data_IF_588054003687
#
_entry.id   IF_588054003687
#
_cell.length_a   1.000
_cell.length_b   1.000
_cell.length_c   1.000
_cell.angle_alpha   90.00
_cell.angle_beta   90.00
_cell.angle_gamma   90.00
#
_symmetry.space_group_name_H-M   'P 1'
#
loop_
_entity.id
_entity.type
_entity.pdbx_description
1 polymer ?
#
# COMPACT_ATOMS: atom_id res chain seq x y z
N UNK A 1 -50.11 -48.49 -8.30
CA UNK A 1 -48.90 -48.01 -8.74
C UNK A 1 -48.38 -46.89 -7.61
N UNK A 2 -47.77 -47.29 -6.86
CA UNK A 2 -47.65 -46.10 -6.01
C UNK A 2 -46.57 -45.03 -6.28
N UNK A 3 -47.25 -44.03 -5.17
CA UNK A 3 -47.24 -42.62 -5.15
C UNK A 3 -45.24 -42.41 -5.75
N UNK A 4 -44.70 -41.69 -6.59
CA UNK A 4 -43.98 -41.25 -6.52
C UNK A 4 -44.13 -39.66 -6.52
N UNK A 5 -44.36 -38.99 -5.07
CA UNK A 5 -43.86 -37.64 -5.05
C UNK A 5 -43.36 -37.30 -3.73
N UNK A 6 -42.73 -37.76 -2.83
CA UNK A 6 -42.15 -37.36 -1.97
C UNK A 6 -40.75 -36.75 -1.88
N UNK A 7 -40.04 -36.62 -3.18
CA UNK A 7 -39.05 -36.05 -3.43
C UNK A 7 -38.52 -34.06 -3.79
N UNK A 8 -40.19 -33.67 -3.79
CA UNK A 8 -39.68 -31.94 -3.64
C UNK A 8 -40.15 -31.19 -2.13
N UNK A 9 -40.47 -31.88 -0.87
CA UNK A 9 -40.46 -31.27 -0.20
C UNK A 9 -39.49 -31.11 1.08
N UNK A 10 -38.96 -32.05 1.05
CA UNK A 10 -37.76 -32.17 1.97
C UNK A 10 -36.32 -31.40 1.57
N UNK A 11 -36.13 -31.55 0.06
CA UNK A 11 -34.84 -30.48 -0.24
C UNK A 11 -35.60 -28.88 -0.67
N UNK A 12 -36.51 -28.76 -0.61
CA UNK A 12 -37.19 -27.25 -0.31
C UNK A 12 -37.18 -26.87 0.99
N UNK A 13 -37.44 -27.54 2.23
CA UNK A 13 -37.04 -27.58 3.22
C UNK A 13 -35.89 -27.15 3.77
N UNK A 14 -35.12 -27.93 3.10
CA UNK A 14 -33.62 -28.03 3.82
C UNK A 14 -32.71 -26.62 3.22
N UNK A 15 -33.09 -26.41 1.89
CA UNK A 15 -32.83 -24.91 1.22
C UNK A 15 -33.12 -24.22 1.88
N UNK A 16 -34.31 -23.81 2.40
CA UNK A 16 -35.06 -22.78 3.07
C UNK A 16 -34.38 -22.58 4.34
N UNK A 17 -34.15 -24.00 5.11
CA UNK A 17 -33.63 -23.61 6.76
C UNK A 17 -32.50 -23.19 6.64
N UNK A 18 -31.66 -23.85 5.60
CA UNK A 18 -30.10 -23.20 5.09
C UNK A 18 -29.76 -21.76 4.99
N UNK A 19 -31.34 -21.05 4.23
CA UNK A 19 -31.25 -19.94 3.98
C UNK A 19 -31.39 -19.23 5.51
N UNK A 20 -32.79 -19.50 6.00
CA UNK A 20 -33.29 -18.91 6.71
C UNK A 20 -31.53 -18.74 8.18
N UNK A 21 -31.23 -20.12 8.44
CA UNK A 21 -30.17 -20.02 9.18
C UNK A 21 -28.74 -18.73 8.77
N UNK A 22 -28.73 -18.73 7.47
CA UNK A 22 -27.47 -18.13 6.90
C UNK A 22 -28.23 -16.51 7.39
N UNK A 23 -29.27 -16.04 6.72
CA UNK A 23 -29.71 -14.70 7.38
C UNK A 23 -29.46 -14.45 8.40
N UNK A 24 -29.90 -15.24 9.33
CA UNK A 24 -29.85 -15.18 10.86
C UNK A 24 -28.55 -15.10 11.73
N UNK A 25 -27.65 -15.43 11.07
CA UNK A 25 -26.31 -15.41 11.16
C UNK A 25 -25.74 -14.04 10.72
N UNK A 26 -25.94 -13.61 9.23
CA UNK A 26 -25.42 -12.59 8.93
C UNK A 26 -26.36 -11.30 9.94
N UNK A 27 -27.26 -11.53 10.42
CA UNK A 27 -28.12 -10.19 11.28
C UNK A 27 -27.27 -10.32 12.53
N UNK A 28 -26.76 -11.68 12.97
CA UNK A 28 -25.77 -11.34 14.46
C UNK A 28 -24.60 -10.74 13.80
N UNK A 29 -23.81 -11.34 13.03
CA UNK A 29 -22.39 -10.30 12.95
C UNK A 29 -22.77 -8.90 12.66
N UNK A 30 -23.98 -8.80 12.30
CA UNK A 30 -23.76 -7.18 11.59
C UNK A 30 -24.12 -6.35 13.64
N UNK A 31 -25.15 -6.78 13.77
CA UNK A 31 -25.51 -6.46 15.26
C UNK A 31 -24.02 -6.45 16.34
N UNK A 32 -23.33 -7.57 16.34
CA UNK A 32 -21.98 -7.81 17.29
C UNK A 32 -21.21 -6.56 16.76
N UNK A 33 -21.27 -6.39 15.16
CA UNK A 33 -20.43 -5.21 15.00
C UNK A 33 -20.32 -3.59 15.32
N UNK A 34 -21.97 -3.46 15.04
CA UNK A 34 -22.30 -2.18 15.98
C UNK A 34 -22.67 -2.21 16.66
N UNK A 35 -22.75 -3.04 17.79
CA UNK A 35 -22.06 -3.14 19.45
C UNK A 35 -20.80 -2.69 19.26
N UNK A 36 -20.09 -3.51 18.90
CA UNK A 36 -19.04 -3.70 19.15
C UNK A 36 -18.48 -1.52 18.76
N UNK A 37 -18.60 -1.10 17.91
CA UNK A 37 -18.31 0.02 17.18
C UNK A 37 -19.05 1.40 18.44
N UNK A 38 -19.94 1.37 18.92
CA UNK A 38 -20.66 1.78 20.26
C UNK A 38 -19.66 2.01 21.54
N UNK A 39 -19.64 0.63 21.84
CA UNK A 39 -19.00 0.41 23.38
C UNK A 39 -17.30 0.63 23.34
N UNK A 40 -16.59 0.36 21.96
CA UNK A 40 -15.35 0.84 21.72
C UNK A 40 -14.97 1.80 21.26
N UNK A 41 -16.05 2.83 20.74
CA UNK A 41 -15.59 4.24 19.74
C UNK A 41 -14.02 4.79 20.61
N UNK A 42 -13.83 4.88 21.53
CA UNK A 42 -12.67 5.89 21.78
C UNK A 42 -10.96 5.11 21.55
N UNK A 43 -11.65 3.55 21.16
CA UNK A 43 -9.98 2.94 20.91
C UNK A 43 -10.95 1.78 19.92
N UNK A 44 -11.41 2.37 19.05
CA UNK A 44 -11.81 1.43 18.01
C UNK A 44 -10.84 0.98 16.79
N UNK A 45 -10.26 1.49 16.75
CA UNK A 45 -8.77 0.82 16.11
C UNK A 45 -7.96 -0.24 16.90
N UNK A 46 -8.00 -0.72 18.45
CA UNK A 46 -7.57 -2.12 18.59
C UNK A 46 -8.48 -2.94 17.98
N UNK A 47 -9.97 -2.37 17.21
CA UNK A 47 -10.43 -3.75 16.92
C UNK A 47 -10.85 -3.82 15.54
N UNK A 48 -9.99 -2.91 14.47
CA UNK A 48 -10.69 -2.64 13.22
C UNK A 48 -10.66 -4.42 12.48
N UNK A 49 -9.53 -5.14 12.96
CA UNK A 49 -9.76 -5.95 11.94
C UNK A 49 -11.21 -7.24 12.35
N UNK A 50 -11.13 -7.24 13.73
CA UNK A 50 -12.59 -7.77 14.33
C UNK A 50 -14.00 -7.33 13.81
N UNK A 51 -13.74 -5.79 13.75
CA UNK A 51 -14.88 -4.71 13.09
C UNK A 51 -15.21 -5.65 11.66
N UNK A 52 -13.94 -5.32 10.86
CA UNK A 52 -13.65 -6.16 9.52
C UNK A 52 -14.26 -7.42 9.03
N UNK A 53 -14.34 -8.19 9.53
CA UNK A 53 -14.50 -9.70 9.70
C UNK A 53 -16.29 -9.92 9.98
N UNK A 54 -16.56 -9.37 11.23
CA UNK A 54 -17.57 -9.51 11.23
C UNK A 54 -18.73 -8.47 10.00
N UNK A 55 -18.66 -7.65 9.55
CA UNK A 55 -18.68 -6.58 8.90
C UNK A 55 -19.09 -7.89 7.40
N UNK A 56 -17.98 -8.27 7.19
CA UNK A 56 -17.77 -8.85 6.59
C UNK A 56 -18.99 -10.34 6.30
N UNK A 57 -18.67 -10.66 7.33
CA UNK A 57 -19.74 -11.77 7.57
C UNK A 57 -21.66 -11.39 7.53
N UNK A 58 -21.63 -10.38 7.92
CA UNK A 58 -22.56 -9.42 7.85
C UNK A 58 -22.88 -9.49 6.49
N UNK A 59 -22.97 -9.35 5.46
CA UNK A 59 -22.33 -8.47 4.12
C UNK A 59 -22.68 -7.46 4.19
N UNK A 60 -22.35 -6.71 5.21
CA UNK A 60 -22.00 -5.08 4.85
C UNK A 60 -20.65 -4.50 4.33
N UNK A 61 -19.94 -4.81 3.22
CA UNK A 61 -19.37 -4.99 2.63
C UNK A 61 -18.52 -3.51 2.69
N UNK A 62 -18.96 -2.17 2.80
CA UNK A 62 -18.47 -0.75 2.77
C UNK A 62 -17.75 -1.03 3.40
N UNK A 63 -18.83 -1.12 4.89
CA UNK A 63 -17.86 -0.60 6.46
C UNK A 63 -16.69 -2.07 6.43
N UNK A 64 -16.77 -3.26 5.83
CA UNK A 64 -15.79 -4.69 5.88
C UNK A 64 -13.75 -3.79 5.50
N UNK A 65 -14.80 -3.38 3.89
CA UNK A 65 -13.34 -2.78 3.05
C UNK A 65 -12.72 -1.69 3.94
N UNK A 66 -14.04 -0.62 4.50
CA UNK A 66 -12.99 0.21 5.23
C UNK A 66 -12.00 -0.45 6.42
N UNK A 67 -13.00 -1.65 7.42
CA UNK A 67 -11.93 -1.76 8.89
C UNK A 67 -11.28 -2.45 7.87
N UNK A 68 -11.17 -3.70 6.96
CA UNK A 68 -9.71 -4.11 6.78
C UNK A 68 -8.94 -3.44 6.01
N UNK A 69 -8.93 -2.42 5.34
CA UNK A 69 -8.11 -1.46 5.50
C UNK A 69 -7.34 -0.59 6.05
N UNK A 70 -7.90 0.08 7.09
CA UNK A 70 -7.43 0.49 8.19
C UNK A 70 -6.99 -0.42 9.18
N UNK A 71 -7.37 -1.60 9.39
CA UNK A 71 -6.57 -2.90 10.09
C UNK A 71 -5.19 -3.05 9.29
N UNK A 72 -5.04 -2.87 7.89
CA UNK A 72 -3.64 -3.44 7.08
C UNK A 72 -2.69 -2.11 7.42
N UNK A 73 -3.57 -0.77 7.20
CA UNK A 73 -2.69 0.36 7.56
C UNK A 73 -1.99 0.51 8.80
N UNK A 74 -3.06 -0.32 10.46
CA UNK A 74 -2.27 0.15 11.37
C UNK A 74 -1.19 -0.90 11.84
N UNK A 75 -1.59 -2.34 11.46
CA UNK A 75 -0.72 -3.53 11.27
C UNK A 75 0.53 -3.22 10.36
N UNK A 76 0.89 -2.50 9.46
CA UNK A 76 1.43 -2.02 8.51
C UNK A 76 3.03 -0.90 9.60
N UNK A 77 1.95 -0.44 10.52
CA UNK A 77 2.58 1.33 11.52
C UNK A 77 3.59 -0.74 12.76
N UNK A 78 2.69 -1.09 12.38
CA UNK A 78 3.12 -1.88 13.52
C UNK A 78 4.19 -3.08 13.30
N UNK A 79 4.57 -2.83 11.86
CA UNK A 79 5.38 -3.69 11.39
C UNK A 79 4.67 -5.53 11.48
N UNK A 80 3.61 -5.81 11.31
CA UNK A 80 3.29 -6.64 11.33
C UNK A 80 2.75 -7.12 10.16
N UNK A 81 3.62 -7.27 9.37
CA UNK A 81 3.72 -7.60 7.94
C UNK A 81 2.36 -9.21 7.43
N UNK A 82 2.67 -9.83 7.96
CA UNK A 82 1.68 -10.29 7.36
C UNK A 82 0.14 -10.38 7.83
N UNK A 83 -0.17 -9.85 9.21
CA UNK A 83 -1.82 -9.19 9.32
C UNK A 83 -1.86 -8.21 8.36
N UNK A 84 -1.21 -6.93 8.02
CA UNK A 84 -1.19 -6.02 7.04
C UNK A 84 -1.81 -6.49 5.52
N UNK A 85 -0.91 -8.06 5.37
CA UNK A 85 -1.13 -8.49 3.97
C UNK A 85 -2.47 -9.11 3.79
N UNK A 86 -2.58 -10.21 5.01
CA UNK A 86 -3.94 -10.72 5.41
C UNK A 86 -4.70 -9.72 5.22
N UNK A 87 -4.71 -8.39 5.96
CA UNK A 87 -6.36 -7.16 5.98
C UNK A 87 -6.09 -6.78 4.47
N UNK A 88 -5.06 -6.08 3.54
CA UNK A 88 -5.19 -5.66 2.53
C UNK A 88 -5.61 -7.05 1.45
N UNK A 89 -5.47 -7.88 1.48
CA UNK A 89 -5.77 -8.99 0.73
C UNK A 89 -7.63 -9.04 0.98
N UNK A 90 -7.81 -9.04 1.96
CA UNK A 90 -9.29 -8.83 2.03
C UNK A 90 -9.99 -7.59 1.92
N UNK A 91 -9.49 -6.40 1.45
CA UNK A 91 -9.79 -5.42 1.19
C UNK A 91 -9.74 -5.36 -0.33
N UNK A 92 -9.29 -6.02 -1.25
CA UNK A 92 -9.12 -5.98 -2.62
C UNK A 92 -9.66 -6.86 -2.96
N UNK A 93 -10.34 -8.04 -2.03
CA UNK A 93 -11.39 -9.28 -2.72
C UNK A 93 -12.48 -8.39 -2.20
N UNK A 94 -13.08 -7.51 -1.23
CA UNK A 94 -14.41 -7.05 -1.11
C UNK A 94 -14.38 -5.63 -2.37
N UNK A 95 -13.27 -5.27 -2.56
CA UNK A 95 -13.16 -3.99 -4.00
C UNK A 95 -13.64 -4.24 -5.12
N UNK A 96 -13.16 -5.62 -5.09
CA UNK A 96 -13.31 -6.30 -6.54
C UNK A 96 -14.64 -6.43 -6.69
N UNK A 97 -15.60 -6.53 -5.63
CA UNK A 97 -17.05 -7.37 -5.54
C UNK A 97 -18.00 -5.77 -5.30
N UNK A 98 -17.59 -4.77 -4.76
CA UNK A 98 -18.25 -3.44 -4.66
C UNK A 98 -17.51 -2.13 -5.14
N UNK A 99 -16.72 -2.28 -5.61
CA UNK A 99 -16.28 -1.04 -6.35
C UNK A 99 -15.28 -1.26 -7.69
N UNK A 100 -15.96 -2.44 -8.69
CA UNK A 100 -14.95 -2.71 -9.52
C UNK A 100 -14.70 -1.51 -10.74
N UNK A 101 -15.53 -0.55 -10.94
CA UNK A 101 -15.18 0.65 -11.38
C UNK A 101 -13.98 2.00 -10.73
N UNK A 102 -13.85 1.61 -8.93
CA UNK A 102 -12.90 2.45 -8.63
C UNK A 102 -11.22 2.05 -8.56
N UNK A 103 -10.88 2.10 -9.88
CA UNK A 103 -9.04 1.30 -10.32
C UNK A 103 -8.03 1.85 -9.33
N UNK A 104 -8.79 3.34 -8.61
CA UNK A 104 -7.17 4.27 -7.94
C UNK A 104 -7.61 3.60 -6.48
N UNK A 105 -8.64 3.23 -5.79
CA UNK A 105 -8.49 2.33 -4.63
C UNK A 105 -7.79 1.27 -4.76
N UNK A 106 -8.07 0.61 -5.70
CA UNK A 106 -7.38 -0.61 -5.72
C UNK A 106 -5.86 -0.51 -6.07
N UNK A 107 -5.27 0.84 -6.64
CA UNK A 107 -3.90 0.22 -7.32
C UNK A 107 -3.18 0.64 -5.74
N UNK A 108 -4.27 1.54 -4.60
CA UNK A 108 -3.70 1.76 -3.13
C UNK A 108 -3.23 0.81 -2.38
N UNK A 109 -4.24 0.12 -2.73
CA UNK A 109 -3.99 -1.39 -2.17
C UNK A 109 -3.02 -2.65 -2.64
N UNK A 110 -3.02 -2.44 -4.06
CA UNK A 110 -1.55 -3.25 -4.42
C UNK A 110 -0.48 -1.96 -4.28
N UNK A 111 -0.12 -0.94 -4.04
CA UNK A 111 0.67 -0.51 -3.69
C UNK A 111 1.34 -0.24 -2.16
N UNK A 112 -0.07 -0.44 -1.59
CA UNK A 112 0.34 -0.93 0.22
C UNK A 112 0.53 -2.24 0.30
N UNK A 113 0.37 -3.16 -0.27
CA UNK A 113 1.29 -4.69 -0.05
C UNK A 113 2.64 -4.59 -0.37
N UNK A 114 2.65 -4.10 -1.97
CA UNK A 114 4.21 -3.63 -2.09
C UNK A 114 5.16 -3.10 -1.06
N UNK A 115 4.79 -2.37 -0.61
CA UNK A 115 5.50 -1.67 0.61
C UNK A 115 6.05 -2.61 1.44
N UNK A 116 4.34 -3.70 2.10
CA UNK A 116 4.85 -4.51 2.99
C UNK A 116 5.94 -5.29 2.56
N UNK A 117 5.74 -6.03 1.66
CA UNK A 117 6.64 -6.89 0.70
C UNK A 117 7.89 -6.42 0.52
N UNK A 118 8.04 -5.23 0.37
CA UNK A 118 9.71 -4.55 0.11
C UNK A 118 10.34 -4.63 1.67
N UNK A 119 9.76 -4.32 2.64
CA UNK A 119 10.29 -4.50 4.43
C UNK A 119 10.05 -5.74 4.39
N UNK A 120 9.68 -6.78 3.85
CA UNK A 120 10.03 -8.42 3.79
C UNK A 120 11.26 -9.06 2.85
N UNK A 121 11.58 -8.25 1.94
CA UNK A 121 12.81 -8.42 1.14
C UNK A 121 12.01 -9.20 0.15
N UNK A 122 10.68 -9.08 -0.17
CA UNK A 122 9.81 -10.04 -1.31
C UNK A 122 10.09 -9.41 -2.16
N UNK A 123 10.92 -9.09 -2.44
CA UNK A 123 11.06 -8.03 -3.69
C UNK A 123 10.55 -8.53 -5.28
N UNK A 124 10.55 -9.21 -5.55
CA UNK A 124 10.43 -9.74 -7.10
C UNK A 124 8.47 -9.83 -7.05
N UNK A 125 7.79 -10.28 -5.53
CA UNK A 125 6.60 -9.99 -5.40
C UNK A 125 5.71 -8.39 -5.25
N UNK A 126 6.81 -7.71 -4.83
CA UNK A 126 6.58 -6.53 -4.61
C UNK A 126 6.78 -5.47 -5.90
N UNK A 127 7.51 -6.02 -6.86
CA UNK A 127 7.88 -5.30 -7.93
C UNK A 127 6.18 -5.72 -8.75
N UNK A 128 5.32 -6.82 -8.53
CA UNK A 128 4.45 -7.57 -9.03
C UNK A 128 3.35 -6.63 -8.76
N UNK A 129 2.97 -6.33 -7.51
CA UNK A 129 1.96 -5.51 -6.62
C UNK A 129 2.34 -4.20 -7.16
N UNK A 130 3.48 -3.02 -7.34
CA UNK A 130 3.84 -2.28 -7.73
C UNK A 130 3.62 -2.10 -9.72
N UNK A 131 3.61 -3.23 -10.47
CA UNK A 131 3.15 -3.07 -11.43
C UNK A 131 1.74 -2.82 -11.96
N UNK A 132 0.81 -3.54 -10.65
CA UNK A 132 -0.30 -3.38 -10.73
C UNK A 132 -1.11 -2.14 -10.31
N UNK A 133 -0.11 -1.74 -9.15
CA UNK A 133 -0.60 -0.23 -8.91
C UNK A 133 -0.37 0.48 -9.76
N UNK A 134 1.04 0.71 -10.67
CA UNK A 134 1.10 1.51 -11.91
C UNK A 134 0.35 1.46 -12.58
N UNK A 135 -0.45 0.46 -13.20
CA UNK A 135 -1.06 0.03 -14.49
C UNK A 135 -2.49 0.72 -14.01
N UNK A 136 -3.00 1.06 -12.93
CA UNK A 136 -4.54 1.34 -11.99
C UNK A 136 -4.33 2.69 -11.56
N UNK A 137 -3.12 3.44 -11.47
CA UNK A 137 -3.29 4.75 -10.75
C UNK A 137 -3.59 5.89 -12.29
N UNK A 138 -4.05 6.83 -12.76
CA UNK A 138 -4.21 7.94 -13.35
C UNK A 138 -3.21 8.91 -13.52
N UNK A 139 -3.10 9.73 -12.17
CA UNK A 139 -2.56 10.67 -11.80
C UNK A 139 -0.86 10.38 -11.87
N UNK A 140 -0.12 11.63 -12.74
CA UNK A 140 1.45 11.25 -13.04
C UNK A 140 2.05 10.94 -11.86
N UNK A 141 2.05 11.98 -10.43
CA UNK A 141 2.75 12.05 -9.53
C UNK A 141 2.85 10.47 -9.10
N UNK A 142 1.78 9.81 -8.61
CA UNK A 142 1.25 8.50 -8.51
C UNK A 142 2.02 7.57 -9.02
N UNK A 143 2.13 7.70 -10.64
CA UNK A 143 2.43 6.91 -11.46
C UNK A 143 3.66 6.44 -11.47
N UNK A 144 4.76 8.18 -11.28
CA UNK A 144 6.08 8.39 -11.27
C UNK A 144 6.42 8.00 -9.54
N UNK A 145 6.06 8.01 -8.27
CA UNK A 145 5.87 7.11 -7.27
C UNK A 145 5.99 5.66 -6.79
N UNK A 146 5.33 4.94 -8.31
CA UNK A 146 5.54 3.81 -7.92
C UNK A 146 6.77 3.40 -8.87
N UNK A 147 6.89 4.37 -9.95
CA UNK A 147 8.44 3.99 -10.60
C UNK A 147 9.70 4.09 -9.59
N UNK A 148 9.83 5.08 -9.28
CA UNK A 148 10.26 5.12 -7.31
C UNK A 148 11.04 4.56 -6.94
N UNK A 149 9.82 3.65 -6.61
CA UNK A 149 9.18 3.09 -5.35
C UNK A 149 10.23 1.50 -6.26
N UNK A 150 10.07 0.85 -7.63
CA UNK A 150 10.65 0.11 -8.27
C UNK A 150 12.17 0.05 -8.50
N UNK A 151 12.85 1.44 -8.24
CA UNK A 151 13.94 2.15 -8.54
C UNK A 151 14.63 1.50 -7.20
N UNK A 152 14.10 1.89 -6.16
CA UNK A 152 14.61 1.52 -4.93
C UNK A 152 14.99 -0.07 -4.82
N UNK A 153 13.52 -1.02 -5.50
CA UNK A 153 13.93 -2.46 -5.28
C UNK A 153 15.15 -2.68 -6.07
N UNK A 154 15.22 -2.13 -6.66
CA UNK A 154 16.60 -2.49 -7.99
C UNK A 154 18.12 -1.85 -6.96
N UNK A 155 17.79 -0.76 -6.72
CA UNK A 155 18.98 -0.30 -5.55
C UNK A 155 19.40 -1.56 -4.34
N UNK A 156 17.95 -1.66 -3.53
CA UNK A 156 18.53 -2.84 -2.58
C UNK A 156 18.83 -4.26 -3.04
N UNK A 157 18.59 -4.86 -4.51
CA UNK A 157 18.96 -6.00 -5.09
C UNK A 157 20.94 -5.94 -5.69
N UNK A 158 21.07 -4.22 -5.49
CA UNK A 158 22.55 -4.21 -6.10
C UNK A 158 22.53 -3.93 -7.52
N UNK A 159 21.57 -3.92 -8.32
CA UNK A 159 21.03 -3.94 -9.95
C UNK A 159 21.52 -2.43 -9.91
N UNK A 160 22.07 -1.50 -9.78
CA UNK A 160 22.17 -0.12 -9.77
C UNK A 160 22.42 0.62 -10.66
N UNK A 161 22.66 -0.17 -12.12
CA UNK A 161 22.09 0.89 -13.92
C UNK A 161 20.82 0.53 -13.92
N UNK A 162 20.18 -0.22 -13.43
CA UNK A 162 18.71 -0.26 -13.88
C UNK A 162 17.80 0.37 -12.18
N UNK A 163 18.39 0.77 -11.45
CA UNK A 163 17.80 1.67 -10.45
C UNK A 163 17.98 3.28 -11.07
N UNK A 164 19.17 3.26 -11.77
CA UNK A 164 19.48 4.56 -12.22
C UNK A 164 18.42 5.07 -13.20
N UNK A 165 18.35 3.64 -14.02
CA UNK A 165 17.13 3.81 -14.99
C UNK A 165 15.98 3.92 -14.85
N UNK A 166 15.46 3.33 -13.96
CA UNK A 166 13.84 3.97 -12.91
C UNK A 166 14.15 5.27 -12.57
N UNK A 167 14.99 5.63 -11.86
CA UNK A 167 14.84 6.99 -11.29
C UNK A 167 15.11 8.33 -12.82
N UNK A 168 15.81 8.43 -13.41
CA UNK A 168 15.77 8.92 -14.31
C UNK A 168 14.61 9.16 -15.58
N UNK A 169 13.81 7.84 -15.58
CA UNK A 169 12.36 7.79 -16.62
C UNK A 169 11.56 8.38 -15.19
N UNK A 170 11.48 8.23 -13.97
CA UNK A 170 10.96 9.42 -12.64
C UNK A 170 11.10 10.67 -13.29
N UNK A 171 12.14 11.27 -12.76
CA UNK A 171 12.72 12.14 -13.06
C UNK A 171 12.03 12.91 -14.75
N UNK A 172 12.10 12.17 -15.70
CA UNK A 172 11.54 12.72 -16.71
C UNK A 172 9.92 12.86 -16.70
N UNK A 173 9.45 12.04 -16.04
CA UNK A 173 8.00 12.16 -16.37
C UNK A 173 7.42 13.01 -15.17
N UNK A 174 8.35 13.65 -14.19
CA UNK A 174 7.99 14.69 -13.24
C UNK A 174 8.75 16.20 -14.26
N UNK A 175 9.16 16.59 -15.00
CA UNK A 175 10.67 17.27 -15.41
C UNK A 175 9.33 19.05 -15.57
N UNK A 176 8.12 18.57 -15.74
CA UNK A 176 6.96 19.66 -15.93
C UNK A 176 6.46 19.94 -14.24
N UNK A 177 6.81 19.14 -13.60
CA UNK A 177 6.42 19.36 -12.14
C UNK A 177 7.49 19.33 -10.66
N UNK A 178 8.33 20.67 -11.02
CA UNK A 178 9.83 20.92 -10.54
C UNK A 178 9.33 20.80 -8.60
N UNK A 179 8.15 20.98 -8.50
CA UNK A 179 7.48 21.59 -7.04
C UNK A 179 6.69 20.00 -6.89
N UNK A 180 6.73 19.16 -7.27
CA UNK A 180 6.72 17.74 -6.58
C UNK A 180 7.29 16.66 -5.99
N UNK A 181 6.92 16.41 -4.79
CA UNK A 181 7.36 15.91 -3.62
C UNK A 181 8.28 14.19 -3.92
N UNK A 182 7.29 13.88 -4.63
CA UNK A 182 8.14 12.75 -5.59
C UNK A 182 9.19 12.81 -6.40
N UNK A 183 9.48 13.90 -7.15
CA UNK A 183 10.37 14.05 -7.35
C UNK A 183 11.45 14.87 -7.29
N UNK A 184 11.62 15.50 -5.87
CA UNK A 184 12.76 15.99 -4.43
C UNK A 184 13.26 14.33 -4.37
N UNK A 185 11.98 13.39 -3.75
CA UNK A 185 12.29 12.05 -3.12
C UNK A 185 13.23 11.25 -3.92
N UNK A 186 13.42 11.31 -5.48
CA UNK A 186 13.28 10.45 -6.19
C UNK A 186 15.04 10.98 -6.48
N UNK A 187 14.92 12.56 -6.79
CA UNK A 187 16.64 13.13 -6.49
C UNK A 187 17.65 12.50 -5.60
N UNK A 188 16.83 12.41 -4.20
CA UNK A 188 17.29 12.03 -2.85
C UNK A 188 18.01 10.39 -2.97
N UNK A 189 17.03 9.47 -3.32
CA UNK A 189 17.21 8.19 -3.54
C UNK A 189 18.55 8.04 -4.87
N UNK A 190 18.50 9.08 -5.67
CA UNK A 190 19.23 8.76 -6.80
C UNK A 190 21.11 9.31 -6.27
N UNK A 191 20.63 10.43 -5.44
CA UNK A 191 21.82 11.00 -4.72
C UNK A 191 22.53 9.72 -3.64
N UNK A 192 21.49 8.89 -3.28
CA UNK A 192 22.25 8.39 -2.12
C UNK A 192 22.99 7.36 -3.00
N UNK A 193 22.36 6.39 -4.30
CA UNK A 193 22.99 5.79 -5.07
C UNK A 193 24.21 6.02 -5.82
N UNK A 194 24.12 7.06 -6.46
CA UNK A 194 25.52 8.17 -7.09
C UNK A 194 26.73 8.32 -6.13
N UNK A 195 26.75 8.13 -4.44
CA UNK A 195 27.61 8.18 -3.54
C UNK A 195 27.82 7.06 -2.91
N UNK A 196 26.64 6.17 -2.86
CA UNK A 196 26.98 5.02 -2.11
C UNK A 196 27.68 4.16 -2.66
N UNK A 197 27.00 3.95 -3.80
CA UNK A 197 27.18 2.80 -5.49
C UNK A 197 28.19 2.83 -6.13
N UNK A 198 28.14 4.54 -6.53
CA UNK A 198 29.07 4.61 -8.12
C UNK A 198 30.24 5.84 -7.44
N UNK A 199 30.24 5.87 -5.81
CA UNK A 199 31.39 7.01 -5.65
C UNK A 199 31.66 8.40 -6.22
N UNK A 200 30.63 8.33 -7.00
CA UNK A 200 30.37 9.73 -7.62
C UNK A 200 29.55 10.85 -6.81
N UNK A 201 30.14 11.43 -5.85
CA UNK A 201 30.15 12.74 -4.85
C UNK A 201 29.79 13.80 -5.55
N UNK A 202 29.97 13.99 -6.67
CA UNK A 202 29.87 15.42 -7.35
C UNK A 202 28.35 15.64 -7.87
N UNK A 203 27.99 14.11 -9.13
CA UNK A 203 26.44 13.81 -9.15
C UNK A 203 25.93 13.93 -8.09
N UNK A 204 26.15 13.49 -6.73
CA UNK A 204 25.60 13.04 -5.64
C UNK A 204 25.07 14.67 -4.96
N UNK A 205 25.35 15.53 -5.06
CA UNK A 205 25.36 16.86 -4.43
C UNK A 205 24.85 17.27 -5.41
N UNK A 206 25.17 17.70 -6.91
CA UNK A 206 24.38 18.30 -7.69
C UNK A 206 22.54 17.44 -7.40
N UNK A 207 22.26 16.25 -7.95
CA UNK A 207 21.10 15.72 -7.32
C UNK A 207 20.18 16.14 -6.28
N UNK A 208 21.05 16.60 -4.81
CA UNK A 208 20.59 16.21 -3.76
C UNK A 208 20.02 17.87 -3.53
N UNK A 209 21.00 18.87 -4.06
CA UNK A 209 20.73 20.48 -4.49
C UNK A 209 19.72 20.85 -4.90
N UNK A 210 19.49 20.09 -6.00
CA UNK A 210 18.26 20.21 -7.07
C UNK A 210 16.78 19.62 -6.30
N UNK A 211 16.66 18.63 -5.76
CA UNK A 211 16.17 18.11 -4.44
C UNK A 211 15.21 18.74 -3.15
N UNK A 212 16.41 19.59 -2.41
CA UNK A 212 16.27 20.56 -1.55
C UNK A 212 15.92 21.86 -2.14
N UNK A 213 16.16 22.12 -3.28
CA UNK A 213 15.42 23.83 -3.48
C UNK A 213 14.02 23.92 -3.81
N UNK A 214 13.44 22.83 -3.52
CA UNK A 214 12.08 22.56 -4.04
C UNK A 214 10.72 22.38 -3.19
N UNK A 215 11.67 21.69 -2.03
CA UNK A 215 11.10 21.53 -0.82
C UNK A 215 10.58 22.87 0.05
N UNK A 216 9.28 22.99 0.64
CA UNK A 216 9.23 23.73 1.51
C UNK A 216 9.38 22.59 3.24
N UNK A 217 10.43 23.26 3.53
CA UNK A 217 10.89 23.06 4.70
C UNK A 217 9.71 22.77 6.09
N UNK A 218 8.80 23.76 6.26
CA UNK A 218 8.19 23.84 7.26
C UNK A 218 7.14 23.07 6.95
N UNK A 219 6.57 22.65 5.52
CA UNK A 219 5.25 22.06 5.17
C UNK A 219 5.78 20.61 4.89
N UNK A 220 6.84 20.35 4.96
CA UNK A 220 7.88 18.50 4.87
C UNK A 220 8.88 18.20 5.31
N UNK A 221 9.04 18.88 6.90
CA UNK A 221 10.30 18.77 7.60
C UNK A 221 10.87 17.33 7.77
N UNK A 222 9.64 16.53 7.59
CA UNK A 222 10.54 14.60 7.64
C UNK A 222 11.23 14.39 6.17
N UNK A 223 11.02 15.31 5.01
CA UNK A 223 11.68 14.94 3.82
C UNK A 223 12.68 15.74 3.66
N UNK A 224 12.64 16.86 4.45
CA UNK A 224 13.65 17.86 4.58
C UNK A 224 14.41 17.10 5.27
N UNK A 225 14.41 16.60 6.40
CA UNK A 225 15.62 16.17 7.20
C UNK A 225 16.57 14.82 6.50
N UNK A 226 15.49 14.05 5.47
CA UNK A 226 16.27 13.02 5.10
C UNK A 226 16.79 13.83 4.50
N UNK A 227 16.65 14.54 3.38
CA UNK A 227 17.66 14.74 2.38
C UNK A 227 18.88 15.38 3.02
N UNK A 228 18.63 16.63 4.22
CA UNK A 228 20.03 16.85 5.26
C UNK A 228 21.24 15.58 5.82
N UNK A 229 20.09 14.24 5.84
CA UNK A 229 21.18 13.54 6.38
C UNK A 229 21.94 13.02 5.24
N UNK A 230 21.26 12.41 4.13
CA UNK A 230 22.23 12.66 2.65
C UNK A 230 23.21 13.57 2.32
N UNK A 231 23.35 14.32 2.30
CA UNK A 231 24.22 15.74 2.66
C UNK A 231 25.41 15.10 3.69
N UNK A 232 24.84 14.96 4.72
CA UNK A 232 25.86 14.72 5.99
C UNK A 232 26.67 13.35 6.06
N UNK A 233 25.88 12.41 4.77
CA UNK A 233 26.53 11.32 4.64
C UNK A 233 27.76 11.29 3.28
N UNK A 234 26.92 12.33 2.76
CA UNK A 234 28.10 12.45 1.07
C UNK A 234 29.42 13.56 1.48
N UNK A 235 29.54 14.35 3.05
CA UNK A 235 30.57 14.82 2.98
C UNK A 235 31.41 14.41 3.93
N UNK A 236 30.76 12.88 4.90
CA UNK A 236 31.76 11.92 5.55
C UNK A 236 32.03 11.54 5.14
N UNK A 237 31.72 10.94 4.12
CA UNK A 237 32.34 9.75 3.11
C UNK A 237 33.39 10.24 2.26
N UNK A 238 33.00 11.56 1.14
CA UNK A 238 34.47 12.17 0.74
C UNK A 238 35.81 12.73 1.51
N UNK A 239 35.30 13.13 2.98
CA UNK A 239 36.40 13.27 3.84
C UNK A 239 37.33 12.44 3.81
N UNK A 240 36.97 11.65 3.87
CA UNK A 240 37.43 9.85 3.84
C UNK A 240 38.21 9.47 3.07
N UNK A 241 38.42 9.94 1.65
CA UNK A 241 38.85 9.90 0.75
C UNK A 241 40.01 11.27 0.51
N UNK A 242 39.98 12.06 0.91
CA UNK A 242 40.49 13.29 0.60
C UNK A 242 42.10 13.39 1.32
#
# INVERSE_FOLDING_TARGET
SDTEYMFKHALIRDVAYKGLLKKKRRKIHRKTAEYMEDIFREKIEDYYEVLGNHYYHAEVFEKSYDYYKKAGDDAKKLYLNNVALGCYTKAIEIHKRILPYEKEKLAELYEKIGDVKVVKAEYDKACKDYKNAFHYYKAIEKKAGIRRKIGNIFFYKGEYDTAISFYEETIEMLKEHPSSLVLSETRMHYAQLLFGGKSDYQAAENMISQALAKIDEEKNPKIYAFGLNIIGNIFHFRSDYD
#
